data_IF_166831598472
#
_entry.id   IF_166831598472
#
_cell.length_a   1.000
_cell.length_b   1.000
_cell.length_c   1.000
_cell.angle_alpha   90.00
_cell.angle_beta   90.00
_cell.angle_gamma   90.00
#
_symmetry.space_group_name_H-M   'P 1'
#
loop_
_entity.id
_entity.type
_entity.pdbx_description
1 polymer ?
#
# COMPACT_ATOMS: atom_id res chain seq x y z
N UNK A 1 11.82 16.08 -7.40
CA UNK A 1 11.41 15.12 -6.62
C UNK A 1 12.57 14.16 -7.13
N UNK A 2 12.73 12.94 -6.36
CA UNK A 2 13.22 11.95 -6.81
C UNK A 2 12.18 10.22 -6.22
N UNK A 3 12.03 9.39 -7.23
CA UNK A 3 11.37 8.07 -6.68
C UNK A 3 12.68 7.22 -6.46
N UNK A 4 12.22 6.12 -5.52
CA UNK A 4 13.04 5.08 -5.62
C UNK A 4 12.73 3.92 -7.11
N UNK A 5 13.50 3.66 -7.19
CA UNK A 5 13.45 2.86 -8.76
C UNK A 5 12.65 1.39 -8.25
N UNK A 6 12.33 0.93 -7.39
CA UNK A 6 11.54 -0.36 -6.86
C UNK A 6 10.55 0.16 -5.82
N UNK A 7 9.94 -0.67 -5.63
CA UNK A 7 8.56 -0.35 -4.25
C UNK A 7 8.85 -2.07 -3.86
N UNK A 8 8.87 -1.56 -2.30
CA UNK A 8 8.77 -3.03 -1.14
C UNK A 8 7.93 -3.18 -0.55
N UNK A 9 7.53 -4.61 -0.59
CA UNK A 9 6.89 -5.28 0.62
C UNK A 9 7.64 -5.90 1.64
N UNK A 10 6.69 -5.45 3.01
CA UNK A 10 7.17 -5.84 4.08
C UNK A 10 6.86 -5.08 5.56
N UNK A 11 7.58 -6.07 6.59
CA UNK A 11 6.77 -5.61 7.40
C UNK A 11 7.11 -3.55 7.97
N UNK A 12 6.11 -2.94 8.36
CA UNK A 12 6.63 -1.68 8.74
C UNK A 12 7.62 -1.02 9.32
N UNK A 13 8.18 -1.77 10.33
CA UNK A 13 9.86 -1.56 10.72
C UNK A 13 10.38 -2.61 11.35
N UNK A 14 10.84 -2.73 12.49
CA UNK A 14 11.37 -3.91 13.54
C UNK A 14 10.58 -4.07 14.79
N UNK A 15 9.44 -2.63 15.18
CA UNK A 15 8.94 -3.33 16.27
C UNK A 15 6.90 -3.09 15.56
N UNK A 16 6.74 -2.44 14.18
CA UNK A 16 5.43 -2.70 13.78
C UNK A 16 6.01 -3.78 12.48
N UNK A 17 5.02 -4.78 12.69
CA UNK A 17 5.15 -5.92 11.86
C UNK A 17 3.82 -6.19 10.73
N UNK A 18 3.19 -5.08 10.71
CA UNK A 18 2.19 -5.06 9.80
C UNK A 18 2.61 -4.73 8.63
N UNK A 19 2.25 -5.82 7.17
CA UNK A 19 2.50 -5.11 6.24
C UNK A 19 2.17 -4.10 5.57
N UNK A 20 3.47 -3.49 4.66
CA UNK A 20 3.04 -2.55 4.31
C UNK A 20 4.26 -2.42 2.67
N UNK A 21 3.08 -1.75 1.93
CA UNK A 21 3.78 -1.38 0.71
C UNK A 21 4.84 0.05 0.84
N UNK A 22 5.89 0.08 0.85
CA UNK A 22 6.79 1.29 0.55
C UNK A 22 7.36 1.59 -0.65
N UNK A 23 7.24 3.41 -0.45
CA UNK A 23 7.89 3.60 -1.95
C UNK A 23 8.60 5.00 -0.87
N UNK A 24 9.90 5.23 -2.06
CA UNK A 24 11.09 6.19 -1.33
C UNK A 24 10.37 7.31 -1.50
N UNK A 25 10.72 7.97 -1.46
CA UNK A 25 11.14 9.71 -2.13
C UNK A 25 11.98 10.76 -1.42
N UNK A 26 12.53 11.55 -1.97
CA UNK A 26 13.22 12.68 -1.72
C UNK A 26 13.18 14.04 -2.57
N UNK A 27 13.04 14.90 -2.17
CA UNK A 27 12.86 16.50 -2.77
C UNK A 27 14.91 16.55 -2.68
N UNK A 28 15.43 16.54 -4.04
CA UNK A 28 16.53 16.58 -4.48
C UNK A 28 17.05 18.31 -5.06
N UNK A 29 15.99 18.87 -4.53
CA UNK A 29 16.14 20.19 -5.43
C UNK A 29 16.62 21.43 -4.47
N UNK A 30 17.56 22.00 -4.31
CA UNK A 30 18.48 22.49 -3.13
C UNK A 30 17.70 23.91 -3.16
N UNK A 31 16.80 24.56 -4.41
CA UNK A 31 16.61 26.40 -4.20
C UNK A 31 14.59 26.20 -4.58
N UNK A 32 14.49 25.14 -4.79
CA UNK A 32 12.82 25.44 -4.52
C UNK A 32 11.97 24.28 -3.84
N UNK A 33 11.29 25.05 -2.63
CA UNK A 33 10.40 24.14 -1.69
C UNK A 33 9.44 24.34 -1.84
N UNK A 34 8.52 23.26 -2.08
CA UNK A 34 7.28 22.70 -2.28
C UNK A 34 6.75 22.60 -0.71
N UNK A 35 5.83 23.88 -1.05
CA UNK A 35 4.59 24.21 0.01
C UNK A 35 3.26 22.98 0.17
N UNK A 36 2.68 22.90 1.09
CA UNK A 36 1.15 22.02 1.04
C UNK A 36 1.43 20.63 0.43
N UNK A 37 2.78 20.19 0.29
CA UNK A 37 2.73 18.43 -0.94
C UNK A 37 2.21 17.77 0.34
N UNK A 38 1.54 16.90 -0.90
CA UNK A 38 0.69 15.52 -0.29
C UNK A 38 0.90 14.79 -1.71
N UNK A 39 0.93 13.62 -1.34
CA UNK A 39 1.10 12.12 -1.86
C UNK A 39 -0.57 11.62 -2.08
N UNK A 40 -0.30 10.53 -2.81
CA UNK A 40 -1.61 9.71 -3.12
C UNK A 40 -0.91 8.23 -4.23
N UNK A 41 -1.60 7.64 -3.65
CA UNK A 41 -1.35 6.21 -4.51
C UNK A 41 -2.63 5.62 -4.94
N UNK A 42 -2.47 4.88 -6.17
CA UNK A 42 -3.40 4.54 -7.03
C UNK A 42 -2.92 3.30 -7.79
N UNK A 43 -3.47 2.06 -7.44
CA UNK A 43 -3.49 0.94 -8.16
C UNK A 43 -4.80 0.96 -9.48
N UNK A 44 -4.07 0.99 -10.54
CA UNK A 44 -4.76 0.61 -11.81
C UNK A 44 -4.76 -0.68 -11.98
N UNK A 45 -5.69 -1.70 -12.07
CA UNK A 45 -6.05 -3.04 -12.64
C UNK A 45 -6.27 -2.64 -14.21
N UNK A 46 -5.51 -3.61 -14.88
CA UNK A 46 -5.60 -4.20 -16.42
C UNK A 46 -6.13 -5.66 -16.63
N UNK A 47 -6.48 -5.80 -17.95
CA UNK A 47 -6.83 -6.90 -18.31
C UNK A 47 -6.40 -6.98 -19.69
N UNK A 48 -5.89 -8.50 -20.06
CA UNK A 48 -5.64 -8.71 -21.60
C UNK A 48 -7.02 -9.15 -22.12
N UNK A 49 -7.84 -8.30 -23.55
CA UNK A 49 -8.59 -8.75 -23.73
C UNK A 49 -8.39 -9.80 -24.61
N UNK A 50 -9.43 -10.21 -25.45
CA UNK A 50 -9.27 -11.48 -26.44
C UNK A 50 -8.65 -11.55 -27.40
N UNK A 51 -8.40 -9.94 -27.95
CA UNK A 51 -7.29 -9.33 -29.27
C UNK A 51 -6.11 -9.30 -28.55
N UNK A 52 -5.90 -9.58 -27.63
CA UNK A 52 -4.66 -9.72 -27.23
C UNK A 52 -3.92 -7.69 -26.64
N UNK A 53 -4.72 -7.06 -26.52
CA UNK A 53 -4.94 -5.53 -25.93
C UNK A 53 -4.89 -5.54 -24.36
N UNK A 54 -3.75 -4.44 -23.39
CA UNK A 54 -4.05 -4.56 -22.45
C UNK A 54 -4.95 -3.51 -22.13
N UNK A 55 -6.27 -3.64 -21.47
CA UNK A 55 -7.35 -2.70 -20.95
C UNK A 55 -7.56 -2.33 -19.28
N UNK A 56 -7.80 -1.00 -19.30
CA UNK A 56 -8.01 -0.62 -17.79
C UNK A 56 -8.83 -0.93 -17.58
N UNK A 57 -9.12 -1.49 -16.43
CA UNK A 57 -10.60 -2.15 -15.81
C UNK A 57 -11.15 -1.07 -14.57
N UNK A 58 -9.97 -1.11 -13.88
CA UNK A 58 -10.57 0.02 -12.83
C UNK A 58 -9.22 0.99 -12.24
N UNK A 59 -9.33 1.73 -11.60
CA UNK A 59 -8.18 2.64 -10.57
C UNK A 59 -8.71 2.76 -9.07
N UNK A 60 -8.15 2.17 -8.57
CA UNK A 60 -8.85 1.86 -6.74
C UNK A 60 -7.57 2.78 -6.00
N UNK A 61 -8.04 3.90 -5.46
CA UNK A 61 -7.41 4.42 -3.97
C UNK A 61 -6.82 3.83 -3.20
N UNK A 62 -5.62 4.06 -2.84
CA UNK A 62 -4.94 3.65 -1.53
C UNK A 62 -4.67 4.02 -0.50
N UNK A 63 -4.78 4.36 0.62
CA UNK A 63 -4.65 5.21 1.71
C UNK A 63 -3.51 5.06 1.67
N UNK A 64 -2.43 5.96 1.87
CA UNK A 64 -0.68 6.45 2.07
C UNK A 64 -1.24 7.21 3.67
N UNK A 65 -2.04 7.22 4.22
CA UNK A 65 -2.29 8.16 5.56
C UNK A 65 -3.33 9.70 5.34
N UNK A 66 -4.18 9.33 4.34
CA UNK A 66 -5.31 10.63 3.92
C UNK A 66 -6.15 10.90 5.31
N UNK A 67 -6.99 10.22 6.48
CA UNK A 67 -7.46 10.34 7.10
C UNK A 67 -6.63 10.57 8.74
N UNK A 68 -5.82 9.85 8.24
CA UNK A 68 -4.47 10.48 9.81
C UNK A 68 -3.93 11.70 9.50
N UNK A 69 -3.53 12.68 7.88
CA UNK A 69 -2.96 13.13 7.47
C UNK A 69 -1.60 12.91 7.65
N UNK A 70 -1.19 12.09 7.24
CA UNK A 70 0.30 11.10 6.86
C UNK A 70 1.00 11.71 5.39
N UNK A 71 -0.63 11.42 4.63
CA UNK A 71 -0.17 11.73 3.24
C UNK A 71 0.38 13.64 2.60
N UNK A 72 0.64 14.59 3.98
CA UNK A 72 0.60 15.64 3.78
C UNK A 72 1.90 15.36 4.47
N UNK A 73 2.83 15.98 3.73
CA UNK A 73 4.40 15.09 3.74
C UNK A 73 4.98 16.90 4.04
N UNK A 74 6.14 16.74 4.77
CA UNK A 74 7.29 17.60 4.60
C UNK A 74 8.68 17.23 3.81
N UNK A 75 8.92 17.53 2.45
CA UNK A 75 9.97 17.25 1.80
C UNK A 75 11.31 17.77 2.16
N UNK A 76 11.65 17.78 3.66
CA UNK A 76 12.96 18.46 4.15
C UNK A 76 14.16 17.20 3.81
N UNK A 77 13.90 15.99 4.21
CA UNK A 77 14.69 14.78 3.97
C UNK A 77 13.36 13.62 3.13
N UNK A 78 14.50 12.37 2.75
CA UNK A 78 14.10 11.51 2.20
C UNK A 78 13.06 10.82 3.25
N UNK A 79 11.87 10.74 2.47
CA UNK A 79 10.91 9.87 3.59
C UNK A 79 10.48 8.57 2.52
N UNK A 80 9.93 7.49 3.07
CA UNK A 80 8.99 6.39 3.21
C UNK A 80 7.43 6.66 2.98
N UNK A 81 7.04 6.83 2.31
CA UNK A 81 5.64 6.53 1.92
C UNK A 81 5.22 5.31 2.24
N UNK A 82 4.43 5.30 2.58
CA UNK A 82 3.52 3.41 3.51
C UNK A 82 2.04 3.44 3.49
N UNK A 83 1.45 2.33 2.51
CA UNK A 83 0.28 2.05 1.71
C UNK A 83 0.12 0.30 3.11
N UNK A 84 -0.33 0.44 4.72
CA UNK A 84 -0.74 -0.49 5.10
C UNK A 84 -0.94 -1.08 4.17
N UNK A 85 -1.28 -2.94 4.73
CA UNK A 85 -1.92 -3.91 3.82
C UNK A 85 -3.10 -4.59 4.60
N UNK A 86 -4.33 -3.71 4.82
CA UNK A 86 -5.29 -4.34 5.58
C UNK A 86 -6.07 -5.19 4.78
N UNK A 87 -7.41 -5.54 5.63
CA UNK A 87 -8.63 -6.06 5.07
C UNK A 87 -9.51 -5.01 3.90
N UNK A 88 -9.18 -3.94 3.69
CA UNK A 88 -9.49 -2.75 2.96
C UNK A 88 -9.06 -2.25 2.04
N UNK A 89 -7.10 -2.74 2.05
CA UNK A 89 -6.59 -3.20 0.75
C UNK A 89 -6.71 -3.77 -0.60
N UNK A 90 -6.48 -3.14 -1.68
CA UNK A 90 -6.78 -4.21 -2.99
C UNK A 90 -5.15 -5.13 -3.34
N UNK A 91 -4.31 -4.51 -1.99
CA UNK A 91 -3.30 -5.94 -1.73
C UNK A 91 -3.55 -7.29 -0.51
N UNK A 92 -4.68 -6.85 -0.17
CA UNK A 92 -5.16 -8.04 0.93
C UNK A 92 -4.97 -9.39 0.06
N UNK A 93 -4.27 -10.33 1.13
CA UNK A 93 -4.07 -11.16 0.60
C UNK A 93 -3.03 -12.18 -0.46
N UNK A 94 -2.70 -10.72 -0.76
CA UNK A 94 -1.94 -11.18 -1.97
C UNK A 94 -0.60 -12.36 -1.34
N UNK A 95 -0.14 -12.77 -2.25
CA UNK A 95 1.03 -13.75 -2.04
C UNK A 95 2.26 -13.35 -3.04
N UNK A 96 3.12 -13.74 -2.60
CA UNK A 96 4.75 -13.49 -3.61
C UNK A 96 4.46 -13.90 -5.05
N UNK A 97 3.59 -15.34 -4.65
CA UNK A 97 3.18 -15.78 -5.94
C UNK A 97 2.27 -14.82 -6.81
N UNK A 98 1.03 -14.94 -6.50
CA UNK A 98 0.23 -14.25 -6.99
C UNK A 98 0.44 -12.56 -7.98
N UNK A 99 1.58 -11.84 -6.78
CA UNK A 99 1.94 -10.48 -7.14
C UNK A 99 2.72 -10.78 -8.53
N UNK A 100 3.62 -11.94 -8.49
CA UNK A 100 4.37 -12.16 -9.91
C UNK A 100 3.76 -12.16 -11.01
N UNK A 101 2.20 -12.69 -11.33
CA UNK A 101 1.34 -12.79 -12.13
C UNK A 101 0.18 -11.81 -12.23
N UNK A 102 -0.29 -11.02 -11.60
CA UNK A 102 -0.76 -10.07 -11.46
C UNK A 102 -0.59 -8.88 -12.45
N UNK A 103 -1.80 -8.43 -13.31
CA UNK A 103 -1.87 -7.48 -13.71
C UNK A 103 -2.63 -6.16 -13.10
N UNK A 104 -1.55 -5.11 -12.50
CA UNK A 104 -1.89 -3.87 -12.00
C UNK A 104 -0.70 -2.92 -12.50
N UNK A 105 -0.81 -1.41 -12.50
CA UNK A 105 -0.09 -0.91 -11.94
C UNK A 105 -0.06 -0.16 -11.11
N UNK A 106 1.29 -0.05 -10.17
CA UNK A 106 1.03 0.87 -8.52
C UNK A 106 1.39 2.22 -9.45
N UNK A 107 0.79 3.47 -9.29
CA UNK A 107 0.61 4.59 -10.16
C UNK A 107 0.87 5.96 -8.22
N UNK A 108 1.74 6.21 -7.97
CA UNK A 108 2.22 7.50 -6.77
C UNK A 108 2.23 9.14 -7.44
N UNK A 109 1.36 9.67 -7.23
CA UNK A 109 1.81 11.14 -6.84
C UNK A 109 1.97 12.39 -5.87
N UNK A 110 3.07 13.21 -5.87
CA UNK A 110 3.52 13.87 -5.63
C UNK A 110 2.88 15.34 -5.83
N UNK A 111 1.89 15.90 -5.37
CA UNK A 111 1.42 17.76 -5.07
C UNK A 111 1.91 18.52 -4.14
N UNK A 112 2.26 19.78 -4.99
CA UNK A 112 2.25 20.72 -3.99
C UNK A 112 2.51 22.13 -4.93
N UNK A 113 3.01 23.04 -4.05
CA UNK A 113 3.35 24.85 -4.57
C UNK A 113 4.32 24.51 -4.58
N UNK A 114 4.89 25.58 -5.88
CA UNK A 114 6.50 25.69 -5.79
C UNK A 114 6.80 27.40 -4.71
N UNK A 115 7.39 27.14 -3.90
CA UNK A 115 7.07 28.38 -2.88
C UNK A 115 8.06 29.70 -3.70
N UNK A 116 8.67 29.50 -4.73
CA UNK A 116 9.28 30.48 -5.58
C UNK A 116 8.60 31.14 -6.59
N UNK A 117 7.94 30.00 -6.73
CA UNK A 117 6.68 30.75 -8.10
C UNK A 117 5.27 30.87 -7.74
N UNK A 118 4.89 30.48 -7.05
CA UNK A 118 2.99 30.01 -6.88
C UNK A 118 2.66 28.73 -7.53
N UNK A 119 3.45 28.22 -8.21
CA UNK A 119 3.09 27.24 -9.54
C UNK A 119 2.94 26.18 -8.60
N UNK A 120 1.74 25.41 -9.29
CA UNK A 120 1.30 23.90 -8.63
C UNK A 120 2.55 22.97 -9.46
N UNK A 121 3.06 22.16 -8.72
CA UNK A 121 3.73 21.27 -9.30
C UNK A 121 3.16 20.06 -9.52
N UNK A 122 3.51 19.25 -10.05
CA UNK A 122 3.20 17.82 -9.52
C UNK A 122 4.12 16.19 -10.19
N UNK A 123 4.54 15.52 -9.87
CA UNK A 123 5.54 14.65 -10.02
C UNK A 123 4.83 13.02 -10.24
N UNK A 124 4.95 12.25 -10.65
CA UNK A 124 4.70 10.88 -10.74
C UNK A 124 5.21 10.02 -11.02
N UNK A 125 5.27 8.64 -10.31
CA UNK A 125 5.97 7.49 -10.67
C UNK A 125 5.25 6.29 -10.59
N UNK A 126 5.60 5.05 -11.58
CA UNK A 126 4.72 4.00 -11.35
C UNK A 126 5.44 2.87 -11.09
N UNK A 127 4.85 1.48 -10.81
CA UNK A 127 5.22 0.25 -10.71
C UNK A 127 4.73 -0.83 -10.82
N UNK A 128 5.36 -1.49 -11.58
CA UNK A 128 5.02 -3.12 -12.20
C UNK A 128 4.87 -3.72 -10.97
N UNK A 129 4.32 -4.94 -11.17
CA UNK A 129 4.39 -5.97 -9.89
C UNK A 129 5.67 -6.49 -9.73
N UNK A 130 6.43 -6.36 -10.93
CA UNK A 130 7.66 -7.23 -10.96
C UNK A 130 9.04 -6.01 -10.52
N UNK A 131 8.45 -5.31 -10.54
CA UNK A 131 9.33 -4.20 -9.60
C UNK A 131 9.05 -3.87 -8.17
N UNK A 132 7.90 -4.65 -7.43
CA UNK A 132 8.01 -4.71 -6.19
C UNK A 132 8.41 -5.62 -5.47
N UNK A 133 9.38 -5.02 -4.71
CA UNK A 133 10.38 -6.53 -3.68
C UNK A 133 9.73 -6.98 -3.07
N UNK A 134 9.31 -7.83 -2.92
CA UNK A 134 8.65 -9.02 -1.24
C UNK A 134 9.31 -9.28 -0.47
N UNK A 135 9.05 -9.02 1.01
CA UNK A 135 9.70 -9.17 2.17
C UNK A 135 11.06 -8.63 2.18
N UNK A 136 11.06 -7.10 1.92
CA UNK A 136 11.88 -6.36 1.95
C UNK A 136 11.18 -5.07 2.50
N UNK A 137 12.63 -4.76 3.17
CA UNK A 137 12.46 -2.74 3.69
C UNK A 137 14.03 -2.11 2.90
N UNK A 138 13.69 -0.75 2.89
CA UNK A 138 14.47 0.09 2.49
C UNK A 138 15.25 0.11 4.07
N UNK A 139 16.50 0.12 3.28
CA UNK A 139 17.61 0.51 4.63
C UNK A 139 17.95 2.03 5.10
N UNK A 140 18.20 2.26 6.21
CA UNK A 140 18.09 3.54 6.76
C UNK A 140 19.38 4.41 6.15
N UNK A 141 18.98 6.21 6.19
CA UNK A 141 19.84 6.60 5.31
C UNK A 141 20.69 7.51 5.76
N UNK A 142 20.12 7.78 7.46
CA UNK A 142 20.55 9.03 7.79
C UNK A 142 21.83 8.32 8.89
N UNK A 143 22.86 8.94 8.60
CA UNK A 143 24.55 8.41 9.40
C UNK A 143 24.65 9.44 10.33
N UNK A 144 25.17 9.23 11.27
CA UNK A 144 26.23 10.20 11.94
C UNK A 144 27.09 10.60 11.63
N UNK A 145 27.76 11.72 11.10
CA UNK A 145 29.36 11.57 10.69
C UNK A 145 29.74 12.15 12.01
N UNK A 146 31.07 11.59 12.27
CA UNK A 146 31.93 11.07 13.56
C UNK A 146 32.74 12.44 13.71
N UNK A 147 33.09 12.81 12.38
CA UNK A 147 34.19 14.10 12.22
C UNK A 147 33.53 15.32 13.03
N UNK A 148 32.13 15.68 12.50
CA UNK A 148 31.31 16.66 12.38
C UNK A 148 30.45 16.99 13.56
N UNK A 149 30.06 15.52 14.06
CA UNK A 149 29.12 14.91 15.11
C UNK A 149 27.61 15.51 14.43
N UNK A 150 27.18 15.49 13.59
CA UNK A 150 25.73 15.90 12.93
C UNK A 150 25.46 14.54 12.31
N UNK A 151 24.02 14.85 12.18
CA UNK A 151 23.29 13.47 11.21
C UNK A 151 23.35 13.94 9.91
N UNK A 152 23.71 13.55 9.03
CA UNK A 152 23.32 13.61 7.82
C UNK A 152 22.61 12.52 6.97
N UNK A 153 22.54 12.66 5.75
CA UNK A 153 22.05 11.50 4.93
C UNK A 153 22.78 11.40 3.59
N UNK A 154 23.23 9.89 3.46
CA UNK A 154 23.74 9.60 2.78
C UNK A 154 22.64 8.94 1.38
N UNK A 155 22.64 9.98 0.46
CA UNK A 155 21.81 9.18 -0.88
C UNK A 155 22.74 8.30 -1.70
N UNK A 156 23.86 7.42 -1.25
CA UNK A 156 23.96 6.10 -1.55
C UNK A 156 23.18 5.29 -1.22
N UNK A 157 22.62 5.38 0.15
CA UNK A 157 21.93 4.29 0.66
C UNK A 157 20.00 3.89 0.05
N UNK A 158 19.97 5.49 -1.26
CA UNK A 158 18.76 5.52 -1.28
C UNK A 158 17.68 4.61 -2.09
N UNK A 159 18.66 3.73 -2.93
CA UNK A 159 17.63 2.77 -3.42
C UNK A 159 18.04 1.40 -2.79
N UNK A 160 19.17 1.34 -1.87
CA UNK A 160 19.10 0.32 -1.09
C UNK A 160 18.29 -0.46 -0.29
N UNK A 161 17.74 -1.89 -0.26
CA UNK A 161 16.71 -2.53 0.35
C UNK A 161 17.59 -3.68 1.42
N UNK A 162 16.95 -4.16 2.40
CA UNK A 162 17.69 -5.58 3.03
C UNK A 162 16.53 -6.37 3.23
N UNK A 163 16.44 -7.19 2.88
CA UNK A 163 15.24 -8.90 3.41
C UNK A 163 15.49 -8.63 4.68
N UNK A 164 14.12 -8.97 5.12
CA UNK A 164 13.31 -9.18 6.13
C UNK A 164 13.20 -10.48 6.75
N UNK A 165 13.60 -11.66 6.91
CA UNK A 165 14.01 -12.65 6.85
C UNK A 165 12.47 -13.47 7.63
N UNK A 166 12.29 -12.98 8.83
CA UNK A 166 11.02 -12.81 9.62
C UNK A 166 9.62 -12.12 9.38
N UNK A 167 9.54 -12.06 7.92
CA UNK A 167 8.32 -11.78 7.28
C UNK A 167 7.45 -12.93 6.71
N UNK A 168 6.24 -13.16 7.75
CA UNK A 168 4.92 -13.82 7.37
C UNK A 168 4.38 -12.78 6.60
N UNK A 169 3.83 -13.54 5.22
CA UNK A 169 2.74 -12.72 4.52
C UNK A 169 0.90 -13.16 5.28
N UNK A 170 0.52 -12.06 4.78
CA UNK A 170 -0.86 -12.28 5.80
C UNK A 170 -1.13 -13.26 5.08
N UNK A 171 -1.94 -14.86 5.45
CA UNK A 171 -2.40 -15.63 4.80
C UNK A 171 -3.94 -15.46 5.24
N UNK A 172 -4.85 -15.66 4.44
CA UNK A 172 -5.71 -16.05 4.55
C UNK A 172 -6.06 -16.96 5.62
N UNK A 173 -5.99 -17.15 6.50
CA UNK A 173 -6.76 -18.41 7.43
C UNK A 173 -8.10 -18.08 7.26
N UNK A 174 -8.73 -18.59 6.63
CA UNK A 174 -10.09 -18.71 6.85
C UNK A 174 -9.93 -19.23 8.71
N UNK A 175 -11.08 -18.35 9.14
CA UNK A 175 -11.43 -18.01 10.28
C UNK A 175 -12.14 -19.56 11.00
N UNK A 176 -11.12 -20.86 11.24
CA UNK A 176 -12.52 -21.27 12.16
C UNK A 176 -13.17 -20.62 13.16
N UNK A 177 -14.38 -20.20 12.51
CA UNK A 177 -15.64 -19.73 13.19
C UNK A 177 -15.58 -21.37 14.47
N UNK A 178 -14.97 -21.20 15.67
CA UNK A 178 -15.14 -21.73 16.66
C UNK A 178 -16.02 -20.83 17.61
N UNK A 179 -17.64 -21.42 17.30
CA UNK A 179 -18.35 -20.75 17.92
C UNK A 179 -18.08 -21.55 19.57
N UNK A 180 -17.76 -20.54 20.51
CA UNK A 180 -17.50 -20.91 22.30
C UNK A 180 -19.20 -21.86 22.72
N UNK A 181 -18.40 -22.97 22.88
CA UNK A 181 -19.79 -23.80 23.67
C UNK A 181 -19.83 -22.93 24.90
N UNK A 182 -21.24 -22.55 25.29
CA UNK A 182 -21.63 -22.37 26.65
C UNK A 182 -23.33 -22.27 26.56
N UNK A 183 -24.08 -22.48 26.38
CA UNK A 183 -25.15 -22.34 27.51
C UNK A 183 -26.39 -23.47 27.85
N UNK A 184 -26.20 -23.63 28.98
CA UNK A 184 -27.69 -24.90 29.89
C UNK A 184 -28.54 -24.06 29.54
N UNK A 185 -29.96 -23.95 28.89
CA UNK A 185 -30.91 -24.16 29.30
C UNK A 185 -32.30 -24.69 29.51
N UNK A 186 -32.88 -25.20 30.13
CA UNK A 186 -34.02 -26.34 30.55
C UNK A 186 -35.67 -25.65 29.46
N UNK A 187 -35.98 -26.77 29.16
CA UNK A 187 -37.38 -26.56 28.57
C UNK A 187 -38.24 -25.28 28.42
N UNK A 188 -38.65 -25.64 26.58
CA UNK A 188 -40.38 -24.94 26.12
C UNK A 188 -40.23 -25.55 24.80
N UNK A 189 -41.38 -26.27 24.32
CA UNK A 189 -41.99 -26.69 23.13
C UNK A 189 -42.59 -25.79 22.27
N UNK A 190 -43.01 -25.77 21.24
CA UNK A 190 -43.12 -24.98 19.94
C UNK A 190 -44.46 -24.71 19.57
N UNK A 191 -44.29 -23.88 18.32
CA UNK A 191 -44.33 -24.69 17.23
C UNK A 191 -44.07 -23.23 15.95
N UNK A 192 -44.60 -23.16 14.57
CA UNK A 192 -44.12 -23.76 13.72
C UNK A 192 -43.73 -22.59 12.60
N UNK A 193 -42.60 -22.83 11.33
CA UNK A 193 -42.83 -22.63 9.99
C UNK A 193 -42.32 -21.55 9.92
N UNK A 194 -41.08 -21.24 9.21
CA UNK A 194 -41.32 -21.22 7.63
C UNK A 194 -39.74 -21.22 7.08
N UNK A 195 -38.97 -22.05 5.73
CA UNK A 195 -38.15 -22.10 4.96
C UNK A 195 -37.55 -20.54 4.45
N UNK A 196 -36.18 -20.55 4.55
CA UNK A 196 -35.29 -20.41 3.11
C UNK A 196 -33.70 -20.42 3.09
N UNK A 197 -33.18 -21.33 2.27
CA UNK A 197 -32.19 -21.69 2.00
C UNK A 197 -30.83 -20.40 2.14
N UNK A 198 -29.99 -20.22 2.09
CA UNK A 198 -28.69 -19.35 1.36
C UNK A 198 -27.50 -20.44 1.94
N UNK A 199 -27.14 -20.85 0.46
CA UNK A 199 -25.64 -21.16 -0.08
C UNK A 199 -24.72 -20.23 0.05
N UNK A 200 -23.66 -20.63 0.17
CA UNK A 200 -21.84 -20.03 0.03
C UNK A 200 -22.36 -19.11 -0.88
N UNK A 201 -20.65 -18.46 -0.67
CA UNK A 201 -19.99 -17.69 -0.94
C UNK A 201 -20.11 -17.14 -2.72
N UNK A 202 -19.63 -15.99 -2.88
CA UNK A 202 -19.18 -15.18 -4.00
C UNK A 202 -18.34 -14.09 -3.63
N UNK A 203 -17.04 -14.34 -4.38
CA UNK A 203 -15.86 -13.43 -4.54
C UNK A 203 -16.38 -12.16 -5.41
N UNK A 204 -16.47 -11.09 -4.92
CA UNK A 204 -17.37 -9.99 -6.06
C UNK A 204 -16.16 -9.45 -7.01
N UNK A 205 -16.58 -10.77 -8.33
CA UNK A 205 -16.43 -10.16 -9.53
C UNK A 205 -17.56 -9.12 -9.79
N UNK A 206 -16.87 -7.50 -10.11
CA UNK A 206 -18.15 -6.42 -10.97
C UNK A 206 -19.12 -6.45 -9.99
N UNK A 207 -19.70 -4.90 -9.80
CA UNK A 207 -20.74 -4.22 -10.69
C UNK A 207 -20.27 -2.97 -10.37
N UNK A 208 -19.62 -1.96 -11.65
CA UNK A 208 -19.83 -0.40 -12.19
C UNK A 208 -21.57 -1.13 -12.95
N UNK A 209 -22.31 0.11 -12.47
CA UNK A 209 -23.36 0.89 -12.47
C UNK A 209 -23.98 1.76 -11.42
N UNK A 210 -24.31 2.65 -11.84
CA UNK A 210 -25.46 2.96 -11.23
C UNK A 210 -25.37 4.88 -11.04
N UNK A 211 -26.04 5.57 -12.12
CA UNK A 211 -26.39 7.03 -12.41
C UNK A 211 -27.19 7.48 -10.70
N UNK A 212 -26.27 8.78 -10.86
CA UNK A 212 -26.54 10.25 -10.83
C UNK A 212 -26.04 11.04 -11.11
#
# INVERSE_FOLDING_TARGET
MRFSRIAVIGPIDEHDKRPALMIRLADIQHRLYLAESHVRLYMACTRINSRGEKELVGVKDMNVGYDSGWDRVLLLWPIIIRHVIDEESPLYGMTPEIMRSADFELIMTVEGIVEATGMTFQARTSFLPNEIQWGHRFTPMVILNETTGKFEVDYSHFEMTERCDDFVPITITETDDEEPDDYDNTSHHPPPHSHRHYDHASICMHNASGFV
#
